data_IF_745483393877
#
_entry.id   IF_745483393877
#
_cell.length_a   1.000
_cell.length_b   1.000
_cell.length_c   1.000
_cell.angle_alpha   90.00
_cell.angle_beta   90.00
_cell.angle_gamma   90.00
#
_symmetry.space_group_name_H-M   'P 1'
#
loop_
_entity.id
_entity.type
_entity.pdbx_description
1 polymer ?
#
# COMPACT_ATOMS: atom_id res chain seq x y z
N UNK A 1 -4.66 -23.32 25.31
CA UNK A 1 -4.47 -22.73 24.21
C UNK A 1 -5.08 -22.18 23.32
N UNK A 2 -6.87 -21.56 23.70
CA UNK A 2 -7.46 -20.97 22.93
C UNK A 2 -8.08 -19.54 23.39
N UNK A 3 -6.55 -18.79 24.39
CA UNK A 3 -6.93 -17.43 25.23
C UNK A 3 -7.41 -16.47 23.69
N UNK A 4 -7.42 -16.68 22.69
CA UNK A 4 -7.66 -15.82 21.35
C UNK A 4 -9.19 -15.90 20.80
N UNK A 5 -9.96 -17.39 20.88
CA UNK A 5 -11.03 -17.79 20.43
C UNK A 5 -12.20 -17.13 21.62
N UNK A 6 -11.73 -15.45 21.86
CA UNK A 6 -12.93 -15.00 22.53
C UNK A 6 -14.06 -14.44 21.42
N UNK A 7 -15.30 -14.38 21.86
CA UNK A 7 -16.26 -14.19 21.18
C UNK A 7 -15.94 -12.48 21.55
N UNK A 8 -16.48 -11.63 20.04
CA UNK A 8 -16.08 -10.32 19.62
C UNK A 8 -17.39 -9.53 20.09
N UNK A 9 -17.54 -8.49 21.47
CA UNK A 9 -19.20 -7.95 21.93
C UNK A 9 -18.89 -6.25 20.73
N UNK A 10 -17.51 -6.17 20.42
CA UNK A 10 -17.86 -4.84 19.50
C UNK A 10 -16.22 -4.74 18.53
N UNK A 11 -16.18 -4.29 17.77
CA UNK A 11 -15.02 -4.18 17.43
C UNK A 11 -13.88 -3.97 18.09
N UNK A 12 -13.91 -3.61 19.21
CA UNK A 12 -12.68 -3.25 20.28
C UNK A 12 -13.14 -4.03 21.41
N UNK A 13 -13.97 -5.19 21.76
CA UNK A 13 -14.48 -5.45 23.08
C UNK A 13 -14.40 -6.89 22.39
N UNK A 14 -13.61 -8.06 23.51
CA UNK A 14 -13.56 -8.69 23.90
C UNK A 14 -14.49 -9.53 24.67
N UNK A 15 -15.62 -10.77 24.53
CA UNK A 15 -15.99 -11.12 25.86
C UNK A 15 -15.34 -11.74 26.34
N UNK A 16 -15.92 -12.68 27.23
CA UNK A 16 -14.89 -13.67 28.65
C UNK A 16 -13.45 -14.62 28.20
N UNK A 17 -12.76 -14.67 28.93
CA UNK A 17 -11.82 -15.15 28.41
C UNK A 17 -11.84 -16.73 28.58
N UNK A 18 -11.70 -17.60 27.60
CA UNK A 18 -11.42 -19.36 27.11
C UNK A 18 -10.49 -19.43 28.57
N UNK A 19 -10.94 -20.44 29.30
CA UNK A 19 -10.22 -21.18 30.32
C UNK A 19 -10.23 -22.63 30.02
N UNK A 20 -11.02 -23.16 28.91
CA UNK A 20 -11.31 -24.72 28.61
C UNK A 20 -11.90 -24.67 27.53
N UNK A 21 -11.45 -25.98 26.62
CA UNK A 21 -11.67 -25.93 25.51
C UNK A 21 -13.20 -26.04 25.39
N UNK A 22 -13.87 -26.66 26.21
CA UNK A 22 -15.20 -26.70 26.54
C UNK A 22 -16.24 -25.71 26.48
N UNK A 23 -15.47 -24.53 26.60
CA UNK A 23 -15.74 -22.79 27.01
C UNK A 23 -16.61 -22.66 25.28
N UNK A 24 -16.27 -23.15 24.34
CA UNK A 24 -15.79 -22.64 22.87
C UNK A 24 -15.89 -23.82 21.98
N UNK A 25 -16.31 -25.04 22.49
CA UNK A 25 -16.35 -25.97 21.40
C UNK A 25 -16.96 -27.19 22.52
N UNK A 26 -17.89 -27.85 21.35
CA UNK A 26 -19.05 -28.86 21.47
C UNK A 26 -18.64 -30.36 20.75
N UNK A 27 -19.03 -31.58 21.59
CA UNK A 27 -18.42 -32.78 20.73
C UNK A 27 -19.35 -32.67 19.38
N UNK A 28 -18.79 -32.88 18.35
CA UNK A 28 -19.38 -32.94 16.95
C UNK A 28 -19.33 -32.06 16.04
N UNK A 29 -18.24 -30.64 16.66
CA UNK A 29 -18.31 -29.27 16.26
C UNK A 29 -17.58 -29.63 15.27
N UNK A 30 -17.47 -29.27 13.51
CA UNK A 30 -16.07 -29.04 12.82
C UNK A 30 -15.78 -27.97 12.81
N UNK A 31 -14.41 -28.24 12.93
CA UNK A 31 -13.38 -26.92 13.70
C UNK A 31 -12.38 -26.97 12.01
N UNK A 32 -11.81 -25.71 11.91
CA UNK A 32 -10.68 -25.80 11.14
C UNK A 32 -9.52 -25.67 12.10
N UNK A 33 -8.14 -26.41 11.33
CA UNK A 33 -7.29 -26.96 12.48
C UNK A 33 -6.30 -26.61 10.76
N UNK A 34 -5.01 -25.71 11.93
CA UNK A 34 -3.67 -26.06 10.86
C UNK A 34 -2.66 -26.94 11.79
N UNK A 35 -2.22 -27.61 11.13
CA UNK A 35 -1.11 -28.58 11.30
C UNK A 35 0.55 -27.56 11.58
N UNK A 36 1.09 -28.05 13.33
CA UNK A 36 1.81 -27.76 13.49
C UNK A 36 3.33 -27.49 12.71
N UNK A 37 4.12 -26.53 12.48
CA UNK A 37 5.35 -26.97 11.92
C UNK A 37 6.05 -27.81 12.93
N UNK A 38 6.25 -27.28 14.55
CA UNK A 38 6.79 -27.86 15.04
C UNK A 38 6.15 -29.41 15.41
N UNK A 39 6.77 -30.41 15.39
CA UNK A 39 5.75 -31.46 16.05
C UNK A 39 6.10 -32.19 17.46
N UNK A 40 5.75 -32.96 18.29
CA UNK A 40 6.43 -33.32 19.65
C UNK A 40 7.30 -34.41 19.05
N UNK A 41 7.62 -34.99 20.22
CA UNK A 41 8.84 -36.18 20.02
C UNK A 41 7.76 -37.50 20.03
N UNK A 42 8.49 -38.25 19.22
CA UNK A 42 7.59 -39.63 19.22
C UNK A 42 7.82 -40.09 21.12
N UNK A 43 6.40 -40.37 21.67
CA UNK A 43 6.17 -40.87 22.76
C UNK A 43 6.48 -42.50 23.07
N UNK A 44 7.36 -43.20 23.66
CA UNK A 44 7.11 -44.77 23.70
C UNK A 44 6.83 -45.34 24.89
N UNK A 45 5.57 -45.97 24.19
CA UNK A 45 5.04 -46.70 24.96
C UNK A 45 5.30 -48.14 25.23
N UNK A 46 5.34 -48.72 26.60
CA UNK A 46 5.42 -50.04 26.53
C UNK A 46 3.50 -50.99 26.34
N UNK A 47 3.83 -51.62 25.64
CA UNK A 47 2.75 -52.83 25.55
C UNK A 47 3.22 -54.27 25.70
N UNK A 48 2.55 -55.00 26.05
CA UNK A 48 2.34 -56.11 26.42
C UNK A 48 1.74 -57.00 25.28
N UNK A 49 2.72 -57.61 24.68
CA UNK A 49 1.99 -58.37 23.40
C UNK A 49 2.47 -60.24 23.78
N UNK A 50 1.08 -60.64 23.62
CA UNK A 50 1.52 -62.01 23.91
C UNK A 50 1.63 -62.61 22.36
N UNK A 51 3.03 -63.01 22.28
CA UNK A 51 3.37 -64.17 21.45
C UNK A 51 3.19 -65.48 21.85
N UNK A 52 3.14 -66.58 20.41
CA UNK A 52 3.05 -68.01 20.48
C UNK A 52 4.20 -68.58 20.30
N UNK A 53 4.81 -69.49 21.30
CA UNK A 53 5.84 -70.07 20.91
C UNK A 53 6.03 -71.44 20.84
N UNK A 54 6.65 -72.09 20.19
CA UNK A 54 6.53 -73.77 20.46
C UNK A 54 8.21 -74.22 21.21
N UNK A 55 8.28 -74.30 21.87
CA UNK A 55 9.49 -74.67 22.82
C UNK A 55 9.56 -76.41 22.68
N UNK A 56 10.77 -77.49 22.61
CA UNK A 56 10.37 -78.85 22.63
C UNK A 56 9.00 -79.47 22.37
N UNK A 57 8.43 -79.23 21.46
CA UNK A 57 6.96 -79.81 20.79
C UNK A 57 5.92 -79.04 21.74
N UNK A 58 5.62 -78.82 22.72
CA UNK A 58 4.42 -77.86 23.13
C UNK A 58 4.34 -76.48 22.73
N UNK A 59 3.03 -75.92 22.46
CA UNK A 59 2.87 -74.27 22.11
C UNK A 59 2.24 -73.53 23.20
N UNK A 60 3.35 -72.26 24.00
CA UNK A 60 3.59 -71.99 24.74
C UNK A 60 3.20 -70.58 24.50
N UNK A 61 2.04 -69.71 25.11
CA UNK A 61 1.78 -68.18 24.97
C UNK A 61 2.58 -67.61 26.06
N UNK A 62 3.69 -66.54 25.48
CA UNK A 62 4.03 -65.81 25.99
C UNK A 62 3.58 -64.53 26.34
N UNK A 63 4.25 -63.42 27.09
CA UNK A 63 3.56 -62.34 27.15
C UNK A 63 5.08 -61.22 27.38
N UNK A 64 5.49 -60.71 26.05
CA UNK A 64 6.43 -59.88 25.95
C UNK A 64 6.50 -58.60 25.59
N UNK A 65 7.01 -57.77 26.79
CA UNK A 65 7.38 -56.31 26.41
C UNK A 65 7.93 -55.50 25.48
N UNK A 66 7.04 -55.02 24.24
CA UNK A 66 7.50 -54.46 23.35
C UNK A 66 7.39 -52.68 23.54
N UNK A 67 8.61 -52.06 23.00
CA UNK A 67 8.45 -50.56 23.13
C UNK A 67 7.92 -50.20 21.79
N UNK A 68 6.96 -49.73 21.58
CA UNK A 68 6.36 -49.16 20.17
C UNK A 68 6.16 -47.56 20.70
N UNK A 69 6.89 -47.04 19.53
CA UNK A 69 6.92 -45.35 19.24
C UNK A 69 5.20 -44.79 18.76
N UNK A 70 4.79 -44.12 19.64
CA UNK A 70 3.49 -43.66 18.92
C UNK A 70 4.39 -41.93 18.79
N UNK A 71 3.89 -41.33 17.28
CA UNK A 71 4.18 -40.04 16.68
C UNK A 71 2.67 -39.27 16.99
N UNK A 72 2.42 -38.81 18.04
CA UNK A 72 1.40 -37.65 18.09
C UNK A 72 1.55 -36.25 16.84
N UNK A 73 0.01 -36.56 16.19
CA UNK A 73 0.09 -34.58 15.63
C UNK A 73 -0.81 -33.63 16.53
N UNK A 74 0.56 -32.81 16.87
CA UNK A 74 -0.51 -31.35 16.75
C UNK A 74 -0.50 -30.25 15.90
N UNK A 75 -2.01 -29.95 16.02
CA UNK A 75 -2.52 -28.87 16.07
C UNK A 75 -3.04 -27.39 16.61
N UNK A 76 -3.04 -25.97 15.44
CA UNK A 76 -3.46 -25.36 16.22
C UNK A 76 -5.20 -25.32 15.62
N UNK A 77 -6.23 -24.49 16.49
CA UNK A 77 -7.80 -23.97 16.34
C UNK A 77 -7.45 -22.57 15.47
N UNK A 78 -8.14 -22.55 14.16
CA UNK A 78 -7.71 -21.71 13.41
C UNK A 78 -9.13 -20.96 13.06
N UNK A 79 -9.70 -20.10 12.96
CA UNK A 79 -10.83 -19.41 12.68
C UNK A 79 -10.68 -18.26 10.86
N UNK A 80 -11.51 -18.53 10.57
CA UNK A 80 -11.74 -18.36 9.18
C UNK A 80 -12.39 -16.61 8.91
N UNK A 81 -11.32 -15.97 8.25
CA UNK A 81 -11.28 -14.63 8.78
C UNK A 81 -12.28 -13.56 7.81
N UNK A 82 -13.50 -13.41 8.77
CA UNK A 82 -14.32 -12.40 8.01
C UNK A 82 -13.98 -11.12 6.96
N UNK A 83 -12.63 -10.36 8.01
CA UNK A 83 -11.75 -9.64 7.79
C UNK A 83 -11.84 -9.89 6.08
N UNK A 84 -11.27 -9.21 5.01
CA UNK A 84 -11.13 -9.52 3.88
C UNK A 84 -9.93 -8.86 3.53
N UNK A 85 -8.99 -9.26 2.52
CA UNK A 85 -8.08 -8.28 1.77
C UNK A 85 -7.82 -9.03 0.42
N UNK A 86 -7.07 -7.83 -0.49
CA UNK A 86 -6.63 -8.00 -1.34
C UNK A 86 -5.24 -7.19 -2.04
N UNK A 87 -5.17 -7.85 -3.01
CA UNK A 87 -3.17 -7.09 -3.51
C UNK A 87 -3.61 -7.40 -4.94
N UNK A 88 -2.46 -6.30 -5.33
CA UNK A 88 -2.39 -6.31 -6.74
C UNK A 88 -1.01 -5.43 -7.21
N UNK A 89 -0.13 -6.08 -7.49
CA UNK A 89 0.86 -5.92 -8.01
C UNK A 89 1.15 -5.74 -9.72
N UNK A 90 1.71 -4.15 -9.78
CA UNK A 90 1.91 -4.12 -11.08
C UNK A 90 3.34 -4.14 -11.64
N UNK A 91 3.88 -3.99 -12.80
CA UNK A 91 5.20 -3.83 -13.32
C UNK A 91 5.13 -2.30 -13.45
N UNK A 92 5.92 -1.55 -12.85
CA UNK A 92 6.56 0.10 -13.51
C UNK A 92 6.44 0.43 -14.56
N UNK A 93 7.33 -0.38 -15.48
CA UNK A 93 7.84 0.09 -17.06
C UNK A 93 6.52 -0.12 -17.96
N UNK A 94 5.99 -1.63 -17.71
CA UNK A 94 5.22 -1.93 -18.37
C UNK A 94 3.28 -1.44 -18.35
N UNK A 95 2.74 -1.77 -17.16
CA UNK A 95 1.54 -2.18 -16.82
C UNK A 95 0.94 -3.20 -16.12
N UNK A 96 2.17 -4.52 -16.72
CA UNK A 96 1.93 -5.86 -16.71
C UNK A 96 1.30 -6.02 -15.22
N UNK A 97 0.10 -6.70 -15.44
CA UNK A 97 -0.28 -7.20 -13.56
C UNK A 97 0.36 -8.31 -13.35
N UNK A 98 1.26 -8.57 -12.51
CA UNK A 98 2.34 -9.29 -11.77
C UNK A 98 2.13 -10.60 -11.15
N UNK A 99 0.57 -10.02 -9.90
CA UNK A 99 -0.11 -10.39 -9.48
C UNK A 99 -1.12 -10.03 -8.77
N UNK A 100 -2.38 -10.57 -8.82
CA UNK A 100 -3.80 -10.01 -8.53
C UNK A 100 -4.19 -11.12 -7.27
N UNK A 101 -4.74 -10.95 -6.15
CA UNK A 101 -5.68 -11.39 -4.75
C UNK A 101 -7.05 -10.75 -4.39
N UNK A 102 -7.92 -11.33 -4.95
CA UNK A 102 -9.46 -10.73 -4.82
C UNK A 102 -9.50 -10.91 -3.49
N UNK A 103 -9.30 -11.58 -2.87
CA UNK A 103 -9.86 -12.11 -1.37
C UNK A 103 -8.61 -13.58 -0.70
N UNK A 104 -9.53 -13.65 0.48
CA UNK A 104 -9.08 -14.57 1.70
C UNK A 104 -8.57 -16.34 0.60
N UNK A 105 -9.69 -16.69 0.43
CA UNK A 105 -10.48 -17.50 -0.45
C UNK A 105 -10.54 -17.83 -1.80
N UNK A 106 -10.94 -18.60 -2.49
CA UNK A 106 -11.22 -18.53 -4.07
C UNK A 106 -12.62 -18.92 -4.28
N UNK A 107 -13.32 -18.99 -2.85
CA UNK A 107 -15.01 -18.71 -2.63
C UNK A 107 -15.63 -17.73 -3.13
N UNK A 108 -16.31 -17.71 -4.18
CA UNK A 108 -17.03 -16.64 -4.70
C UNK A 108 -16.39 -16.30 -5.68
N UNK A 109 -17.17 -15.24 -6.72
CA UNK A 109 -16.71 -14.63 -7.70
C UNK A 109 -16.58 -13.25 -8.14
N UNK A 110 -16.24 -12.64 -6.62
CA UNK A 110 -16.42 -11.04 -5.88
C UNK A 110 -14.68 -11.21 -6.19
N UNK A 111 -13.90 -10.33 -7.13
CA UNK A 111 -12.61 -9.79 -6.97
C UNK A 111 -12.60 -8.78 -6.51
N UNK A 112 -12.63 -8.32 -4.99
CA UNK A 112 -11.63 -7.10 -4.36
C UNK A 112 -10.81 -6.39 -4.99
N UNK A 113 -9.92 -6.89 -6.01
CA UNK A 113 -9.10 -6.34 -6.09
C UNK A 113 -9.35 -5.41 -7.12
N UNK A 114 -10.61 -5.12 -7.93
CA UNK A 114 -10.64 -4.77 -9.44
C UNK A 114 -12.33 -4.03 -9.29
N UNK A 115 -13.05 -4.98 -8.28
CA UNK A 115 -14.69 -4.71 -8.24
C UNK A 115 -14.53 -4.15 -6.90
N UNK A 116 -14.40 -4.07 -6.01
CA UNK A 116 -14.44 -3.11 -5.00
C UNK A 116 -13.70 -1.69 -4.90
N UNK A 117 -15.19 -1.17 -4.83
CA UNK A 117 -14.47 0.39 -4.87
C UNK A 117 -14.34 1.08 -3.45
N UNK A 118 -13.74 1.25 -2.54
CA UNK A 118 -13.40 1.80 -0.76
C UNK A 118 -12.84 2.85 -1.20
N UNK A 119 -12.98 3.33 0.16
CA UNK A 119 -12.88 4.73 -0.08
C UNK A 119 -11.41 4.71 0.90
N UNK A 120 -10.05 5.24 -0.22
CA UNK A 120 -8.63 5.10 -0.26
C UNK A 120 -7.95 5.72 1.22
N UNK A 121 -8.62 6.60 1.86
CA UNK A 121 -8.16 8.20 2.91
C UNK A 121 -6.91 8.38 2.44
N UNK A 122 -6.10 8.34 3.44
CA UNK A 122 -4.70 8.99 3.17
C UNK A 122 -4.08 8.26 2.02
N UNK A 123 -4.20 7.54 1.32
CA UNK A 123 -3.49 7.04 0.19
C UNK A 123 -3.63 7.96 -0.71
N UNK A 124 -4.53 9.00 -0.67
CA UNK A 124 -4.89 9.93 -1.90
C UNK A 124 -4.18 11.08 -1.86
N UNK A 125 -3.54 11.38 -0.74
CA UNK A 125 -2.51 12.19 -0.47
C UNK A 125 -1.34 12.80 -1.57
N UNK A 126 -0.61 11.66 -1.94
CA UNK A 126 0.51 11.93 -2.80
C UNK A 126 -0.22 12.56 -4.37
N UNK A 127 -1.42 12.59 -4.61
CA UNK A 127 -2.05 13.51 -5.67
C UNK A 127 -2.25 15.08 -5.48
N UNK A 128 -2.74 15.31 -3.87
CA UNK A 128 -2.62 16.33 -3.56
C UNK A 128 -1.66 17.21 -3.37
N UNK A 129 -0.58 16.26 -3.06
CA UNK A 129 0.77 16.91 -2.59
C UNK A 129 1.82 17.60 -4.07
N UNK A 130 1.24 16.06 -4.94
CA UNK A 130 1.57 16.57 -6.41
C UNK A 130 1.30 17.73 -7.33
N UNK A 131 -0.67 17.90 -7.15
CA UNK A 131 -0.80 19.00 -7.56
C UNK A 131 -0.50 20.36 -7.30
N UNK A 132 -0.58 20.65 -5.47
CA UNK A 132 0.72 21.23 -4.98
C UNK A 132 1.97 22.07 -5.63
N UNK A 133 2.76 21.08 -5.97
CA UNK A 133 4.31 21.01 -6.18
C UNK A 133 4.08 21.63 -7.34
N UNK A 134 2.80 21.39 -8.51
CA UNK A 134 2.66 21.66 -9.69
C UNK A 134 2.15 22.89 -10.07
N UNK A 135 1.69 23.65 -8.69
CA UNK A 135 1.44 25.08 -8.64
C UNK A 135 2.03 25.42 -7.64
N UNK A 136 3.50 25.37 -8.05
CA UNK A 136 4.92 26.54 -7.32
C UNK A 136 4.64 26.26 -6.13
N UNK A 137 4.27 25.13 -4.88
CA UNK A 137 4.71 25.15 -4.25
C UNK A 137 6.27 24.17 -4.06
N UNK A 138 6.85 24.88 -2.94
CA UNK A 138 8.34 23.76 -2.88
C UNK A 138 8.02 22.35 -2.16
N UNK A 139 8.93 21.66 -1.87
CA UNK A 139 8.69 20.73 -0.88
C UNK A 139 9.33 21.37 0.64
N UNK A 140 9.78 22.35 0.96
CA UNK A 140 10.13 23.25 1.65
C UNK A 140 9.21 24.35 2.04
N UNK A 141 7.93 24.58 1.30
CA UNK A 141 7.37 25.10 1.87
C UNK A 141 6.34 25.34 2.77
N UNK A 142 6.40 26.47 3.61
CA UNK A 142 5.62 26.55 4.82
C UNK A 142 4.27 26.29 4.98
N UNK A 143 3.74 25.06 5.32
CA UNK A 143 2.27 25.27 5.78
C UNK A 143 1.67 25.13 7.56
N UNK A 144 0.99 25.72 7.48
CA UNK A 144 0.32 25.93 8.67
C UNK A 144 -0.64 24.53 9.45
N UNK A 145 0.21 24.10 10.29
CA UNK A 145 -0.79 22.61 10.99
C UNK A 145 -1.56 22.64 12.25
N UNK A 146 -2.59 23.80 12.10
CA UNK A 146 -3.69 24.20 13.37
C UNK A 146 -4.98 23.99 13.21
N UNK A 147 -5.76 24.26 13.87
CA UNK A 147 -7.25 23.81 13.83
C UNK A 147 -7.32 24.67 12.81
N UNK A 148 -8.68 23.82 12.05
CA UNK A 148 -9.64 24.76 11.12
C UNK A 148 -10.48 24.47 11.44
N UNK A 149 -11.65 25.39 10.82
CA UNK A 149 -13.13 25.10 11.00
C UNK A 149 -13.71 25.72 10.07
N UNK A 150 -14.32 24.73 9.33
CA UNK A 150 -14.59 25.20 7.72
C UNK A 150 -16.57 24.98 7.67
N UNK A 151 -16.68 25.76 7.58
CA UNK A 151 -18.60 26.61 7.24
C UNK A 151 -18.74 26.40 5.81
N UNK A 152 -19.62 25.20 6.30
CA UNK A 152 -20.91 25.41 4.93
C UNK A 152 -21.84 26.19 5.47
N UNK A 153 -21.82 27.46 4.26
CA UNK A 153 -22.69 28.55 4.44
C UNK A 153 -24.61 27.93 4.00
N UNK A 154 -24.80 26.88 3.08
CA UNK A 154 -25.49 26.24 2.94
C UNK A 154 -26.29 25.22 3.71
N UNK A 155 -25.61 24.40 4.14
CA UNK A 155 -25.96 22.81 5.27
C UNK A 155 -26.19 23.93 6.88
N UNK A 156 -25.36 25.26 7.02
CA UNK A 156 -25.49 25.08 8.47
C UNK A 156 -25.02 24.34 9.39
N UNK A 157 -23.48 23.37 9.12
CA UNK A 157 -22.96 23.08 9.42
C UNK A 157 -21.31 23.42 9.62
N UNK A 158 -20.58 23.11 10.52
CA UNK A 158 -19.35 22.90 10.70
C UNK A 158 -18.62 21.84 10.22
N UNK A 159 -17.62 21.56 9.16
CA UNK A 159 -16.43 20.93 9.64
C UNK A 159 -15.38 21.23 10.52
N UNK A 160 -14.98 20.34 11.36
CA UNK A 160 -13.75 20.54 12.16
C UNK A 160 -12.72 19.60 11.75
N UNK A 161 -12.29 19.08 10.77
CA UNK A 161 -11.08 17.90 10.50
C UNK A 161 -10.05 18.14 11.63
N UNK A 162 -9.49 16.86 11.82
CA UNK A 162 -7.88 16.83 12.85
C UNK A 162 -7.49 15.79 12.56
N UNK A 163 -6.15 15.80 13.08
CA UNK A 163 -5.03 15.06 12.64
C UNK A 163 -4.76 13.58 13.07
N UNK A 164 -4.62 12.54 12.87
CA UNK A 164 -4.92 11.07 13.42
C UNK A 164 -4.48 11.01 15.02
N UNK A 165 -3.21 11.96 15.01
CA UNK A 165 -2.95 12.04 16.35
C UNK A 165 -3.47 12.94 17.42
N UNK A 166 -4.41 13.88 16.68
CA UNK A 166 -5.22 14.75 17.58
C UNK A 166 -4.58 15.96 18.29
N UNK A 167 -2.95 15.54 17.78
CA UNK A 167 -2.26 17.14 17.91
C UNK A 167 -2.13 17.53 16.72
N UNK A 168 -1.42 19.07 17.19
CA UNK A 168 -1.49 20.26 15.77
C UNK A 168 0.05 20.38 16.14
N UNK A 169 0.76 21.19 15.07
CA UNK A 169 2.24 20.96 15.14
C UNK A 169 2.61 22.46 14.68
N UNK A 170 1.86 23.38 14.58
CA UNK A 170 2.12 24.76 13.65
C UNK A 170 2.62 24.65 12.42
N UNK A 171 3.18 25.92 12.12
CA UNK A 171 4.21 25.64 10.71
C UNK A 171 4.99 24.89 10.65
N UNK A 172 5.21 23.85 9.47
CA UNK A 172 5.91 23.09 9.15
C UNK A 172 5.69 22.79 7.57
N UNK A 173 7.41 22.22 7.19
CA UNK A 173 7.61 21.79 5.80
C UNK A 173 6.44 21.06 5.04
N UNK A 174 6.10 21.38 3.84
CA UNK A 174 5.34 21.25 3.02
C UNK A 174 5.49 19.28 3.25
N UNK A 175 7.00 19.16 2.99
CA UNK A 175 7.83 17.73 2.53
C UNK A 175 6.41 16.79 4.03
N UNK A 176 6.46 17.44 5.55
CA UNK A 176 6.33 17.38 7.03
C UNK A 176 4.98 16.63 6.59
N UNK A 177 3.86 17.74 6.29
CA UNK A 177 2.88 17.07 5.66
C UNK A 177 2.56 15.74 5.14
N UNK A 178 3.17 15.06 4.17
CA UNK A 178 2.71 14.01 3.47
C UNK A 178 3.93 12.94 4.57
N UNK A 179 5.22 12.99 5.13
CA UNK A 179 5.44 11.71 5.58
C UNK A 179 4.99 11.39 6.74
N UNK A 180 4.13 12.77 8.12
CA UNK A 180 3.40 12.28 8.87
C UNK A 180 1.65 12.31 8.36
N UNK A 181 1.26 11.92 7.22
CA UNK A 181 0.23 12.40 6.91
C UNK A 181 -1.03 13.12 7.89
N UNK A 182 -0.32 14.48 8.20
CA UNK A 182 -1.31 15.23 8.33
C UNK A 182 -2.12 15.72 7.80
N UNK A 183 -3.57 15.64 8.04
CA UNK A 183 -5.02 15.85 8.05
C UNK A 183 -4.97 17.33 7.28
N UNK A 184 -4.83 18.81 8.85
CA UNK A 184 -4.84 19.85 8.49
C UNK A 184 -3.94 20.65 7.37
N UNK A 185 -2.70 20.26 6.87
CA UNK A 185 -1.99 20.39 6.19
C UNK A 185 -2.78 19.81 4.71
N UNK A 186 -3.01 19.12 4.62
CA UNK A 186 -3.40 18.86 3.20
C UNK A 186 -4.81 19.38 3.04
N UNK A 187 -5.29 19.91 4.06
CA UNK A 187 -6.78 20.62 3.67
C UNK A 187 -6.69 22.54 3.37
N UNK A 188 -5.33 22.78 4.35
CA UNK A 188 -4.83 24.01 3.90
C UNK A 188 -4.93 23.84 2.20
N UNK A 189 -3.58 23.18 1.57
CA UNK A 189 -2.89 23.11 0.04
C UNK A 189 -4.28 22.50 -0.43
N UNK A 190 -5.10 21.94 -0.25
CA UNK A 190 -5.99 21.52 -0.97
C UNK A 190 -7.05 22.89 -1.04
N UNK A 191 -7.12 23.40 -0.17
CA UNK A 191 -7.91 25.20 -0.37
C UNK A 191 -6.80 26.24 -1.20
N UNK A 192 -5.77 26.10 -1.11
CA UNK A 192 -5.06 26.82 -1.56
C UNK A 192 -4.77 26.56 -3.13
N UNK A 193 -4.72 24.89 -3.32
CA UNK A 193 -4.25 25.01 -4.72
C UNK A 193 -6.17 24.78 -5.53
N UNK A 194 -7.09 24.68 -4.93
CA UNK A 194 -8.64 23.91 -5.43
C UNK A 194 -8.82 22.64 -5.41
N UNK A 195 -9.54 22.36 -5.08
CA UNK A 195 -10.53 20.97 -5.23
C UNK A 195 -10.69 20.32 -6.21
N UNK A 196 -10.86 20.99 -7.23
CA UNK A 196 -11.66 20.66 -8.75
C UNK A 196 -10.19 20.58 -9.45
N UNK A 197 -8.95 21.09 -9.05
CA UNK A 197 -7.56 21.27 -9.86
C UNK A 197 -7.00 19.56 -9.78
N UNK A 198 -7.18 19.43 -8.41
CA UNK A 198 -6.78 18.26 -7.90
C UNK A 198 -7.26 17.34 -8.49
N UNK A 199 -8.84 16.88 -8.71
CA UNK A 199 -9.49 15.82 -9.24
C UNK A 199 -9.24 15.68 -10.52
N UNK A 200 -8.98 16.70 -10.99
CA UNK A 200 -8.59 16.71 -12.90
C UNK A 200 -6.64 16.88 -13.05
N UNK A 201 -6.39 16.83 -11.93
CA UNK A 201 -4.74 16.23 -11.96
C UNK A 201 -5.11 15.08 -11.82
N UNK A 202 -5.39 14.27 -10.76
CA UNK A 202 -6.05 12.76 -10.48
C UNK A 202 -6.55 11.92 -11.54
N UNK A 203 -7.15 12.73 -12.54
CA UNK A 203 -7.86 11.76 -13.62
C UNK A 203 -7.02 11.73 -14.51
N UNK A 204 -5.68 12.43 -14.57
CA UNK A 204 -4.66 11.91 -15.45
C UNK A 204 -4.00 10.70 -15.52
N UNK A 205 -4.10 10.41 -14.10
CA UNK A 205 -3.81 8.94 -13.32
C UNK A 205 -4.64 7.78 -13.55
N UNK A 206 -5.19 8.37 -14.69
CA UNK A 206 -5.80 7.10 -14.52
C UNK A 206 -7.19 6.54 -13.54
N UNK A 207 -7.50 7.18 -12.62
CA UNK A 207 -8.24 7.26 -11.59
C UNK A 207 -9.75 7.63 -12.19
N UNK A 208 -10.71 7.04 -11.62
CA UNK A 208 -12.42 7.02 -12.13
C UNK A 208 -12.87 8.13 -10.78
N UNK A 209 -12.36 9.58 -11.83
CA UNK A 209 -12.92 10.91 -10.94
C UNK A 209 -14.13 11.46 -11.32
N UNK A 210 -14.64 10.77 -12.29
CA UNK A 210 -16.21 11.56 -12.74
C UNK A 210 -16.98 11.86 -11.75
N UNK A 211 -17.02 10.92 -10.97
CA UNK A 211 -18.29 10.88 -9.46
C UNK A 211 -17.64 11.52 -8.47
N UNK A 212 -16.58 11.85 -8.76
CA UNK A 212 -15.97 12.32 -6.80
C UNK A 212 -16.37 13.52 -6.92
N UNK A 213 -16.82 13.67 -5.41
CA UNK A 213 -17.29 14.93 -4.49
C UNK A 213 -16.25 15.97 -4.71
N UNK A 214 -16.65 17.14 -5.25
CA UNK A 214 -15.94 18.61 -4.88
C UNK A 214 -15.88 19.31 -3.86
N UNK A 215 -15.33 18.45 -2.96
CA UNK A 215 -15.24 19.04 -1.32
C UNK A 215 -14.26 18.50 -1.53
N UNK A 216 -13.05 19.57 0.13
CA UNK A 216 -12.21 19.08 0.82
C UNK A 216 -12.10 17.77 1.46
N UNK A 217 -13.33 16.66 1.78
CA UNK A 217 -12.82 15.52 2.14
C UNK A 217 -12.74 14.77 0.94
N UNK A 218 -12.46 15.07 -0.09
CA UNK A 218 -12.00 14.26 -1.08
C UNK A 218 -10.56 14.35 -0.99
N UNK A 219 -9.74 15.93 -0.28
CA UNK A 219 -8.09 15.51 -0.21
C UNK A 219 -7.81 14.76 1.03
N UNK A 220 -8.53 14.38 1.70
CA UNK A 220 -8.42 13.49 2.87
C UNK A 220 -8.68 12.09 2.44
N UNK A 221 -9.33 11.29 0.56
CA UNK A 221 -9.17 10.50 0.52
C UNK A 221 -11.09 9.94 0.66
N UNK A 222 -11.67 10.70 0.89
CA UNK A 222 -13.30 10.20 1.17
C UNK A 222 -13.56 9.58 -0.59
N UNK A 223 -13.24 9.61 -1.39
CA UNK A 223 -13.57 9.13 -2.44
C UNK A 223 -13.64 7.59 -2.93
N UNK A 224 -13.94 6.54 -3.36
CA UNK A 224 -13.98 5.03 -3.46
C UNK A 224 -13.67 4.92 -4.92
N UNK A 225 -12.43 4.37 -4.96
CA UNK A 225 -12.08 4.23 -5.94
C UNK A 225 -11.42 2.59 -5.59
N UNK A 226 -10.85 1.70 -6.73
CA UNK A 226 -10.82 0.18 -6.96
C UNK A 226 -8.85 0.39 -6.42
N UNK A 227 -8.88 -1.38 -5.82
CA UNK A 227 -7.71 -1.49 -5.90
C UNK A 227 -6.21 -1.21 -6.77
N UNK A 228 -6.54 -1.76 -8.09
CA UNK A 228 -6.12 -1.57 -9.55
C UNK A 228 -5.75 -0.17 -9.46
N UNK A 229 -6.97 0.27 -9.64
CA UNK A 229 -6.57 1.90 -10.68
C UNK A 229 -5.92 2.60 -9.40
N UNK A 230 -5.67 2.32 -8.07
CA UNK A 230 -4.58 3.17 -7.17
C UNK A 230 -3.35 2.77 -7.26
N UNK A 231 -3.04 1.07 -7.45
CA UNK A 231 -1.83 0.87 -7.65
C UNK A 231 -1.17 0.93 -9.24
N UNK A 232 -1.92 1.33 -9.93
CA UNK A 232 -1.78 1.67 -11.48
C UNK A 232 -1.28 3.21 -11.18
N UNK A 233 -2.11 4.11 -10.64
CA UNK A 233 -2.04 5.37 -10.52
C UNK A 233 -0.42 5.83 -9.54
N UNK A 234 -0.17 4.76 -9.12
CA UNK A 234 1.37 5.26 -7.98
C UNK A 234 2.32 4.74 -9.11
N UNK A 235 1.99 3.82 -10.22
CA UNK A 235 3.08 3.79 -11.04
C UNK A 235 3.74 4.74 -12.00
N UNK A 236 2.87 5.81 -12.26
CA UNK A 236 3.15 7.16 -12.95
C UNK A 236 4.46 7.71 -11.87
N UNK A 237 4.45 7.60 -10.81
CA UNK A 237 5.25 8.50 -9.89
C UNK A 237 6.71 7.13 -9.92
N UNK A 238 6.24 6.25 -9.87
CA UNK A 238 7.60 5.10 -9.97
C UNK A 238 8.06 5.37 -11.36
N UNK A 239 7.49 5.33 -12.41
CA UNK A 239 8.06 5.41 -13.68
C UNK A 239 8.11 6.86 -14.38
N UNK A 240 9.07 7.95 -13.72
CA UNK A 240 8.98 8.88 -14.08
C UNK A 240 8.05 10.37 -15.09
N UNK A 241 7.26 9.87 -14.48
CA UNK A 241 5.54 10.81 -14.92
C UNK A 241 4.76 9.82 -15.67
N UNK A 242 5.39 8.35 -16.14
CA UNK A 242 4.92 7.73 -17.54
C UNK A 242 3.76 6.78 -17.09
N UNK A 243 2.27 6.72 -17.69
CA UNK A 243 1.50 6.12 -17.43
C UNK A 243 1.41 4.99 -18.39
N UNK A 244 1.40 3.59 -17.93
CA UNK A 244 0.97 2.43 -18.64
C UNK A 244 -0.58 2.13 -18.05
N UNK A 245 -1.10 1.92 -18.96
CA UNK A 245 -2.67 0.94 -19.07
C UNK A 245 -2.58 -0.50 -18.13
N UNK A 246 -2.93 -0.75 -17.36
CA UNK A 246 -2.88 -2.08 -16.48
C UNK A 246 -3.49 -3.15 -17.47
N UNK A 247 -2.71 -4.49 -18.02
CA UNK A 247 -2.90 -5.21 -18.72
C UNK A 247 -3.05 -6.52 -17.90
N UNK A 248 -3.71 -7.76 -18.62
CA UNK A 248 -3.36 -9.23 -17.72
C UNK A 248 -3.09 -10.00 -18.23
N UNK A 249 -3.24 -9.87 -20.21
CA UNK A 249 -3.06 -10.95 -21.47
C UNK A 249 -1.75 -10.41 -21.53
N UNK A 250 -0.69 -11.06 -21.73
CA UNK A 250 0.94 -10.59 -22.31
C UNK A 250 0.67 -10.82 -23.52
N UNK A 251 0.36 -12.21 -24.14
CA UNK A 251 0.50 -12.69 -25.11
C UNK A 251 -0.46 -13.77 -25.65
N UNK A 252 -1.68 -13.97 -26.89
CA UNK A 252 -2.46 -15.11 -27.29
C UNK A 252 -1.58 -16.00 -28.55
N UNK A 253 -1.83 -16.84 -28.10
CA UNK A 253 -1.32 -18.13 -28.95
C UNK A 253 -2.80 -19.41 -29.83
N UNK A 254 -2.18 -19.34 -31.08
CA UNK A 254 -3.21 -20.49 -31.64
C UNK A 254 -2.32 -22.41 -31.40
N UNK A 255 -3.05 -23.21 -31.67
CA UNK A 255 -2.83 -24.16 -31.39
C UNK A 255 -1.67 -24.80 -32.07
N UNK A 256 -0.90 -23.84 -32.98
CA UNK A 256 0.17 -24.19 -33.96
C UNK A 256 1.64 -23.20 -33.16
N UNK A 257 1.03 -22.66 -32.29
CA UNK A 257 2.40 -21.93 -31.36
C UNK A 257 2.30 -20.41 -32.07
N UNK A 258 1.27 -19.98 -33.10
CA UNK A 258 1.68 -18.98 -33.97
C UNK A 258 0.59 -17.73 -33.05
N UNK A 259 1.77 -16.69 -32.62
CA UNK A 259 1.13 -15.78 -32.17
C UNK A 259 0.06 -14.77 -32.77
N UNK A 260 -1.39 -14.72 -32.03
CA UNK A 260 -2.32 -13.64 -32.51
C UNK A 260 -2.29 -12.56 -31.99
N UNK A 261 -1.63 -12.41 -30.91
CA UNK A 261 -1.42 -11.00 -30.16
C UNK A 261 -0.82 -11.30 -28.90
N UNK A 262 -0.07 -10.03 -29.16
CA UNK A 262 0.93 -9.38 -27.99
C UNK A 262 0.27 -8.07 -27.60
N UNK A 263 1.02 -7.94 -26.07
CA UNK A 263 1.14 -6.32 -25.59
C UNK A 263 1.99 -5.69 -26.88
N UNK A 264 1.46 -4.60 -27.08
CA UNK A 264 2.11 -3.54 -28.21
C UNK A 264 2.39 -4.11 -29.32
N UNK A 265 1.81 -5.53 -29.92
CA UNK A 265 2.23 -6.19 -31.34
C UNK A 265 0.81 -6.61 -31.86
N UNK A 266 0.19 -5.97 -33.02
CA UNK A 266 -1.41 -6.41 -33.18
C UNK A 266 -1.00 -7.38 -34.90
N UNK A 267 -0.53 -8.48 -35.11
CA UNK A 267 -0.64 -9.21 -35.97
C UNK A 267 -1.62 -10.08 -36.44
N UNK A 268 -2.42 -9.26 -36.93
CA UNK A 268 -3.44 -8.95 -38.34
C UNK A 268 -3.31 -9.76 -39.23
N UNK A 269 -1.84 -9.70 -39.91
CA UNK A 269 -1.66 -10.15 -41.42
C UNK A 269 -0.64 -10.61 -41.33
N UNK A 270 -0.26 -11.48 -40.46
CA UNK A 270 1.16 -12.68 -40.74
C UNK A 270 0.72 -13.65 -41.58
N UNK A 271 0.40 -13.45 -42.89
CA UNK A 271 0.64 -14.90 -43.89
C UNK A 271 1.70 -14.90 -44.04
N UNK A 272 3.03 -15.61 -43.01
CA UNK A 272 3.70 -16.32 -43.32
C UNK A 272 4.37 -17.13 -42.18
N UNK A 273 5.52 -17.78 -42.53
CA UNK A 273 5.79 -19.08 -41.38
C UNK A 273 6.23 -18.75 -40.35
N UNK A 274 5.27 -18.94 -39.20
CA UNK A 274 6.24 -18.70 -37.89
C UNK A 274 6.46 -17.25 -37.37
N UNK A 275 5.23 -16.27 -37.00
CA UNK A 275 5.69 -15.39 -35.62
C UNK A 275 5.61 -16.03 -34.00
N UNK A 276 6.74 -16.88 -33.88
CA UNK A 276 7.05 -18.06 -32.94
C UNK A 276 7.44 -16.67 -32.14
N UNK A 277 7.35 -17.04 -30.52
CA UNK A 277 7.61 -15.97 -29.71
C UNK A 277 9.22 -15.73 -29.88
N UNK A 278 10.33 -16.53 -30.28
CA UNK A 278 11.43 -16.61 -31.10
C UNK A 278 11.87 -15.47 -31.37
N UNK A 279 10.83 -15.39 -32.24
CA UNK A 279 10.72 -14.50 -34.03
C UNK A 279 9.97 -13.15 -34.33
N UNK A 280 9.87 -12.51 -32.96
CA UNK A 280 9.11 -11.07 -32.24
C UNK A 280 10.20 -9.94 -32.78
N UNK A 281 9.85 -9.17 -33.69
CA UNK A 281 11.11 -8.08 -33.63
C UNK A 281 11.09 -7.55 -32.22
N UNK A 282 12.82 -6.89 -32.12
CA UNK A 282 13.28 -6.30 -30.88
C UNK A 282 12.27 -5.21 -30.98
N UNK A 283 11.75 -4.56 -31.80
CA UNK A 283 10.71 -3.10 -31.88
C UNK A 283 9.62 -3.34 -30.77
N UNK A 284 9.13 -4.60 -30.73
CA UNK A 284 8.18 -4.90 -29.77
C UNK A 284 8.14 -4.10 -28.44
N UNK A 285 9.68 -4.66 -27.33
CA UNK A 285 10.14 -3.95 -26.65
C UNK A 285 10.16 -2.69 -26.50
N UNK A 286 10.73 -1.98 -27.40
CA UNK A 286 9.85 -0.14 -27.07
C UNK A 286 8.60 0.02 -26.94
N UNK A 287 8.07 -0.94 -27.75
CA UNK A 287 6.27 -0.05 -27.68
C UNK A 287 5.73 -0.60 -26.20
N UNK A 288 5.95 -1.54 -25.98
CA UNK A 288 5.92 -1.94 -24.52
C UNK A 288 6.10 -0.88 -23.41
N UNK A 289 7.57 -0.19 -23.39
CA UNK A 289 7.29 0.64 -22.72
C UNK A 289 7.06 2.71 -22.96
N UNK A 290 5.90 2.77 -24.10
CA UNK A 290 5.88 3.35 -24.78
C UNK A 290 4.63 4.46 -24.08
N UNK A 291 4.08 4.47 -22.71
CA UNK A 291 3.31 4.39 -22.30
C UNK A 291 3.28 6.45 -22.38
N UNK A 292 1.76 6.53 -21.93
CA UNK A 292 1.48 8.27 -21.79
C UNK A 292 2.37 9.22 -20.65
N UNK A 293 2.68 9.95 -21.08
CA UNK A 293 3.88 10.98 -19.94
C UNK A 293 2.13 11.94 -19.70
N UNK A 294 2.52 11.67 -18.53
CA UNK A 294 1.30 12.11 -17.58
C UNK A 294 1.96 13.72 -16.88
N UNK A 295 2.76 13.42 -16.00
CA UNK A 295 3.64 14.77 -15.73
C UNK A 295 5.18 14.82 -15.91
N UNK A 296 5.73 15.71 -15.67
CA UNK A 296 7.35 15.89 -15.47
C UNK A 296 8.09 14.42 -14.68
N UNK A 297 9.01 14.25 -15.47
CA UNK A 297 9.83 13.44 -14.61
C UNK A 297 10.90 13.98 -13.51
N UNK A 298 10.60 15.20 -13.19
CA UNK A 298 11.04 15.89 -12.13
C UNK A 298 10.44 15.91 -10.70
N UNK A 299 8.65 16.00 -11.41
CA UNK A 299 7.64 15.76 -10.46
C UNK A 299 7.33 14.61 -9.75
N UNK A 300 7.77 13.97 -10.76
CA UNK A 300 7.29 12.02 -10.32
C UNK A 300 8.78 11.46 -9.68
N UNK A 301 9.87 12.73 -9.27
CA UNK A 301 11.07 11.94 -8.68
C UNK A 301 10.49 13.09 -7.18
N UNK A 302 10.32 14.22 -7.05
CA UNK A 302 10.16 15.38 -6.13
C UNK A 302 8.80 14.33 -5.62
N UNK A 303 7.52 13.56 -6.00
CA UNK A 303 6.99 12.91 -5.04
C UNK A 303 7.54 11.53 -4.50
N UNK A 304 8.02 10.88 -5.63
CA UNK A 304 8.99 9.61 -4.93
C UNK A 304 9.36 9.88 -3.94
N UNK A 305 10.83 11.06 -3.78
CA UNK A 305 11.32 11.64 -2.53
C UNK A 305 10.78 11.66 -1.60
N UNK A 306 9.43 12.53 -1.26
CA UNK A 306 8.53 12.97 -0.87
C UNK A 306 7.77 11.50 -0.05
N UNK A 307 7.86 10.51 -0.53
CA UNK A 307 7.07 9.08 -0.10
C UNK A 307 7.88 8.17 0.10
N UNK A 308 9.49 8.24 -0.42
CA UNK A 308 10.93 7.75 0.34
C UNK A 308 10.63 8.27 1.61
N UNK A 309 10.35 9.61 2.10
CA UNK A 309 10.29 10.47 3.06
C UNK A 309 9.83 9.53 4.03
N UNK A 310 8.04 9.21 3.45
CA UNK A 310 7.06 8.53 4.56
C UNK A 310 7.37 7.16 4.72
N UNK A 311 8.53 6.71 4.31
CA UNK A 311 9.15 5.24 4.81
C UNK A 311 10.30 5.37 5.69
N UNK A 312 11.32 6.65 5.30
CA UNK A 312 12.34 6.71 6.12
C UNK A 312 12.25 7.55 7.38
N UNK A 313 10.97 8.02 8.26
CA UNK A 313 10.47 9.46 8.91
C UNK A 313 9.17 9.16 8.91
N UNK A 314 8.21 8.36 8.53
CA UNK A 314 6.84 8.55 8.56
C UNK A 314 5.92 7.53 9.21
N UNK A 315 4.83 7.44 8.36
CA UNK A 315 3.49 6.29 8.21
C UNK A 315 3.58 4.58 7.88
N UNK A 316 4.51 4.65 6.84
CA UNK A 316 4.94 3.73 5.89
C UNK A 316 6.52 3.11 6.24
N UNK A 317 6.83 3.12 7.38
CA UNK A 317 8.09 2.68 8.17
C UNK A 317 8.32 0.91 7.86
N UNK A 318 6.91 0.62 7.40
CA UNK A 318 7.34 -1.47 7.58
C UNK A 318 8.59 -1.61 6.19
N UNK A 319 7.75 -0.70 5.36
CA UNK A 319 8.41 -1.05 4.00
C UNK A 319 10.10 -0.77 4.50
N UNK A 320 11.02 0.04 5.14
CA UNK A 320 12.26 0.05 5.62
C UNK A 320 12.59 -1.27 5.54
N UNK A 321 12.23 -2.24 6.27
CA UNK A 321 11.84 -4.10 6.16
C UNK A 321 12.72 -4.72 4.89
N UNK A 322 12.27 -3.64 3.49
CA UNK A 322 13.12 -4.52 2.28
C UNK A 322 14.37 -4.04 1.99
N UNK A 323 15.07 -2.46 3.12
CA UNK A 323 16.60 -2.66 2.43
C UNK A 323 16.92 -2.44 1.15
N UNK A 324 16.31 -1.51 0.42
CA UNK A 324 16.13 -1.08 -0.46
C UNK A 324 15.32 0.25 -0.67
N UNK A 325 16.17 0.79 -2.03
CA UNK A 325 15.21 2.26 -2.48
C UNK A 325 13.15 1.98 -2.88
N UNK A 326 13.01 2.61 -1.78
CA UNK A 326 11.53 2.27 -1.58
C UNK A 326 10.73 3.42 -1.25
N UNK A 327 9.49 3.73 -1.81
CA UNK A 327 8.44 4.42 -2.01
C UNK A 327 7.13 4.25 -1.44
N UNK A 328 6.29 4.76 -0.27
CA UNK A 328 5.16 4.36 0.45
C UNK A 328 4.05 5.20 0.98
N UNK A 329 3.11 5.04 0.87
CA UNK A 329 2.09 6.04 1.62
C UNK A 329 0.88 4.90 2.36
N UNK A 330 0.63 5.09 3.54
CA UNK A 330 -0.60 4.77 4.31
C UNK A 330 -1.89 5.13 4.26
N UNK A 331 -2.90 4.45 4.13
CA UNK A 331 -4.50 4.88 3.57
C UNK A 331 -5.03 4.22 5.13
N UNK A 332 -5.92 5.24 5.58
CA UNK A 332 -6.91 4.90 7.20
C UNK A 332 -7.90 5.93 6.36
N UNK A 333 -9.29 5.13 6.87
CA UNK A 333 -10.50 6.09 6.88
C UNK A 333 -10.92 6.20 7.95
N UNK A 334 -11.98 6.74 8.36
CA UNK A 334 -12.97 6.95 9.54
C UNK A 334 -13.17 5.50 10.49
N UNK A 335 -12.93 5.53 11.61
CA UNK A 335 -13.45 4.25 12.32
C UNK A 335 -12.73 3.13 12.07
N UNK A 336 -11.58 2.94 11.22
CA UNK A 336 -10.76 1.82 10.91
C UNK A 336 -11.78 0.82 10.07
N UNK A 337 -12.15 1.88 8.78
CA UNK A 337 -13.31 0.79 8.03
C UNK A 337 -12.40 0.23 7.34
N UNK A 338 -11.62 0.87 6.19
CA UNK A 338 -10.46 0.31 5.07
C UNK A 338 -9.09 1.19 6.06
N UNK A 339 -8.34 -0.01 5.66
CA UNK A 339 -6.56 -0.18 5.59
C UNK A 339 -6.11 -0.18 4.15
N UNK A 340 -5.10 1.00 3.92
CA UNK A 340 -4.78 0.62 2.85
C UNK A 340 -2.77 0.86 2.73
N UNK A 341 -2.30 0.07 1.80
CA UNK A 341 -1.05 0.22 2.37
C UNK A 341 -0.39 0.14 0.48
N UNK A 342 0.02 1.54 0.10
CA UNK A 342 0.26 1.49 -1.33
C UNK A 342 1.66 1.78 -1.51
N UNK A 343 2.66 1.44 -2.00
CA UNK A 343 4.31 1.19 -2.13
C UNK A 343 4.74 0.62 -3.59
N UNK A 344 6.28 1.32 -3.74
CA UNK A 344 6.69 1.06 -5.26
C UNK A 344 8.55 0.95 -5.04
N UNK A 345 9.17 0.26 -5.45
CA UNK A 345 10.21 0.57 -6.50
C UNK A 345 10.56 0.66 -7.25
N UNK A 346 11.61 0.90 -8.24
CA UNK A 346 11.49 1.49 -9.36
C UNK A 346 11.05 0.42 -10.69
N UNK A 347 11.10 -1.45 -10.03
CA UNK A 347 10.72 -2.33 -10.66
C UNK A 347 8.89 -2.44 -10.46
N UNK A 348 8.57 -2.31 -9.54
CA UNK A 348 7.32 -2.97 -8.75
C UNK A 348 6.39 -2.23 -8.08
N UNK A 349 5.30 -1.74 -8.37
CA UNK A 349 3.88 -0.79 -7.80
C UNK A 349 3.11 -2.07 -7.12
N UNK A 350 2.96 -2.54 -5.84
CA UNK A 350 2.14 -2.95 -4.91
C UNK A 350 1.41 -2.26 -3.92
N UNK A 351 -0.06 -2.78 -4.26
CA UNK A 351 -0.99 -2.58 -3.21
C UNK A 351 -1.99 -3.83 -2.17
N UNK A 352 -1.86 -3.30 -0.91
CA UNK A 352 -2.62 -3.93 -0.05
C UNK A 352 -3.96 -3.28 0.12
N UNK A 353 -5.15 -3.44 0.37
CA UNK A 353 -6.51 -3.41 0.75
C UNK A 353 -6.97 -4.30 2.00
N UNK A 354 -7.20 -3.89 2.90
CA UNK A 354 -7.50 -4.53 4.09
C UNK A 354 -9.35 -3.58 5.12
N UNK A 355 -10.34 -4.39 4.94
CA UNK A 355 -11.51 -4.79 5.05
C UNK A 355 -12.46 -5.71 4.97
N UNK A 356 -14.08 -4.94 6.13
CA UNK A 356 -14.77 -6.10 5.76
C UNK A 356 -15.87 -4.92 4.23
N UNK A 357 -16.42 -6.83 3.38
CA UNK A 357 -17.06 -6.31 2.43
C UNK A 357 -18.72 -5.20 2.68
N UNK A 358 -19.11 -5.67 4.26
CA UNK A 358 -20.33 -5.16 4.77
C UNK A 358 -19.09 -4.00 5.54
N UNK A 359 -19.07 -2.84 5.12
CA UNK A 359 -18.35 -1.98 6.11
C UNK A 359 -18.62 -1.64 7.40
N UNK A 360 -17.76 -1.67 8.60
CA UNK A 360 -17.70 -1.54 9.60
C UNK A 360 -16.10 -1.51 10.31
N UNK A 361 -16.05 -1.08 11.00
CA UNK A 361 -14.91 -1.03 11.75
C UNK A 361 -14.39 -2.29 12.14
N UNK A 362 -12.94 -2.42 11.64
CA UNK A 362 -11.67 -3.46 12.12
C UNK A 362 -11.31 -3.41 13.81
N UNK A 363 -11.63 -1.89 13.81
CA UNK A 363 -11.11 -1.70 16.03
C UNK A 363 -10.17 -1.11 15.89
N UNK A 364 -9.57 -0.19 16.63
CA UNK A 364 -8.64 0.64 16.94
C UNK A 364 -7.55 0.18 16.92
N UNK A 365 -6.65 1.19 16.44
CA UNK A 365 -4.94 0.46 15.27
C UNK A 365 -5.15 -0.19 14.25
N UNK A 366 -6.12 -0.37 13.61
CA UNK A 366 -6.17 -1.42 12.52
C UNK A 366 -6.43 -0.30 11.03
N UNK A 367 -5.05 0.11 10.95
CA UNK A 367 -4.79 1.80 10.39
C UNK A 367 -4.17 0.76 9.42
N UNK A 368 -3.96 1.42 7.88
CA UNK A 368 -3.02 0.70 7.21
C UNK A 368 -1.44 0.04 7.37
N UNK A 369 -0.74 1.37 8.08
CA UNK A 369 0.34 0.00 8.52
C UNK A 369 -0.09 -0.62 9.47
N UNK A 370 -0.55 -1.00 10.18
CA UNK A 370 -1.01 -1.99 11.17
C UNK A 370 -1.98 -3.00 10.49
N UNK A 371 -2.50 -3.41 9.58
CA UNK A 371 -3.14 -4.48 8.60
C UNK A 371 -2.10 -4.62 7.73
N UNK A 372 -2.12 -3.54 6.38
CA UNK A 372 -1.99 -3.73 5.15
C UNK A 372 -0.77 -3.71 4.85
N UNK A 373 0.13 -3.16 5.81
CA UNK A 373 1.20 -2.84 6.17
C UNK A 373 2.42 -4.21 6.16
N UNK A 374 2.12 -5.01 6.63
CA UNK A 374 2.41 -6.22 7.26
C UNK A 374 2.60 -7.12 5.92
N UNK A 375 1.21 -7.12 5.17
CA UNK A 375 1.13 -8.20 4.01
C UNK A 375 1.57 -7.87 2.92
N UNK A 376 1.64 -6.18 2.25
CA UNK A 376 2.73 -5.53 1.56
C UNK A 376 4.28 -5.72 1.84
N UNK A 377 4.43 -5.79 2.95
CA UNK A 377 5.97 -5.59 3.30
C UNK A 377 6.49 -7.58 3.19
N UNK A 378 5.30 -8.57 3.34
CA UNK A 378 5.88 -9.62 3.46
C UNK A 378 5.92 -9.85 1.74
N UNK A 379 4.61 -9.77 0.93
CA UNK A 379 4.85 -9.80 -0.12
C UNK A 379 6.19 -9.09 -0.68
N UNK A 380 6.24 -8.00 -0.42
CA UNK A 380 7.62 -7.79 -1.11
C UNK A 380 9.00 -8.08 -1.10
N UNK A 381 8.97 -8.18 0.01
CA UNK A 381 10.12 -9.30 0.62
C UNK A 381 10.67 -10.57 -0.19
N UNK A 382 9.30 -11.21 -0.32
CA UNK A 382 9.08 -12.49 -1.53
C UNK A 382 9.37 -12.03 -2.98
N UNK A 383 8.82 -10.85 -3.31
CA UNK A 383 9.10 -10.35 -4.31
C UNK A 383 10.40 -9.64 -4.85
N UNK A 384 11.11 -9.77 -3.74
CA UNK A 384 12.46 -8.78 -4.10
C UNK A 384 13.99 -9.29 -5.02
N UNK A 385 13.92 -10.97 -4.52
CA UNK A 385 14.86 -11.73 -5.59
C UNK A 385 14.77 -11.45 -6.94
N UNK A 386 13.01 -11.03 -7.53
CA UNK A 386 13.14 -11.16 -8.65
C UNK A 386 12.94 -9.72 -9.49
N UNK A 387 13.30 -8.65 -8.86
CA UNK A 387 13.23 -7.14 -9.18
C UNK A 387 14.52 -7.34 -9.73
N UNK A 388 14.80 -5.97 -10.26
CA UNK A 388 16.39 -5.64 -11.11
C UNK A 388 17.07 -5.04 -10.15
N UNK A 389 16.53 -4.64 -9.41
CA UNK A 389 16.66 -3.83 -7.87
C UNK A 389 17.26 -2.12 -8.33
N UNK A 390 16.82 -1.71 -9.31
CA UNK A 390 16.71 -0.43 -10.24
C UNK A 390 16.64 0.16 -8.74
N UNK A 391 17.44 1.47 -8.89
CA UNK A 391 17.10 2.94 -7.88
C UNK A 391 16.08 3.80 -8.86
N UNK A 392 15.50 4.62 -7.96
CA UNK A 392 14.81 5.60 -8.67
C UNK A 392 15.92 6.46 -9.93
N UNK A 393 15.73 6.63 -10.84
CA UNK A 393 16.25 7.70 -11.53
C UNK A 393 16.33 8.99 -11.33
N UNK A 394 16.95 10.02 -11.32
CA UNK A 394 17.32 11.48 -10.74
C UNK A 394 17.39 12.47 -11.94
N UNK A 395 15.80 13.15 -12.38
CA UNK A 395 16.47 14.00 -13.96
C UNK A 395 17.18 15.03 -13.55
N UNK A 396 17.81 15.32 -14.54
CA UNK A 396 18.64 16.75 -14.81
C UNK A 396 18.22 17.81 -13.88
N UNK A 397 17.18 17.98 -13.96
CA UNK A 397 16.75 19.46 -13.48
C UNK A 397 16.62 19.49 -11.53
N UNK A 398 16.78 18.24 -11.15
CA UNK A 398 16.77 18.10 -9.78
C UNK A 398 18.13 18.50 -8.87
N UNK A 399 17.77 19.51 -7.71
CA UNK A 399 18.69 19.69 -7.22
C UNK A 399 18.94 19.48 -5.74
N UNK A 400 19.68 18.43 -4.94
CA UNK A 400 19.51 18.34 -3.35
C UNK A 400 20.18 19.56 -2.68
N UNK A 401 19.49 20.01 -1.66
CA UNK A 401 20.04 21.20 -0.68
C UNK A 401 19.69 20.51 0.57
N UNK A 402 20.81 20.29 1.77
CA UNK A 402 21.11 20.35 3.15
C UNK A 402 20.04 21.00 3.40
N UNK A 403 19.33 21.04 4.33
CA UNK A 403 18.22 21.50 4.87
C UNK A 403 17.80 21.05 6.50
N UNK A 404 17.66 21.80 7.38
CA UNK A 404 17.05 21.62 8.49
C UNK A 404 15.74 21.02 8.65
N UNK A 405 15.89 19.75 9.00
CA UNK A 405 14.18 18.86 9.01
C UNK A 405 13.41 19.10 9.51
N UNK A 406 13.28 20.24 10.45
CA UNK A 406 12.05 20.59 10.93
C UNK A 406 11.98 21.81 10.71
N UNK A 407 12.06 22.93 9.96
CA UNK A 407 12.11 24.28 9.35
C UNK A 407 12.28 24.00 7.84
N UNK A 408 12.69 22.98 7.29
CA UNK A 408 13.01 22.89 6.10
C UNK A 408 13.81 24.06 5.36
N UNK A 409 14.57 24.89 6.32
CA UNK A 409 15.58 26.39 6.01
C UNK A 409 16.96 25.66 6.18
N UNK A 410 17.44 26.24 5.43
CA UNK A 410 19.31 26.37 5.35
C UNK A 410 19.36 25.67 6.81
N UNK A 411 20.51 24.97 7.43
CA UNK A 411 21.04 24.71 8.67
C UNK A 411 21.68 25.79 9.49
N UNK A 412 21.35 26.07 10.02
CA UNK A 412 21.69 27.06 11.72
C UNK A 412 22.93 26.01 12.08
N UNK A 413 23.49 27.01 12.93
CA UNK A 413 24.06 26.76 14.83
C UNK A 413 23.37 25.71 15.01
N UNK A 414 22.35 25.89 15.56
CA UNK A 414 20.97 25.24 16.00
C UNK A 414 20.54 23.96 15.55
N UNK A 415 20.84 23.61 14.60
CA UNK A 415 20.08 22.73 13.44
C UNK A 415 20.90 21.15 14.17
N UNK A 416 19.65 20.78 14.72
CA UNK A 416 19.80 19.19 15.43
C UNK A 416 20.03 18.14 14.33
N UNK A 417 19.19 18.32 13.01
CA UNK A 417 19.49 17.61 12.19
C UNK A 417 18.82 17.92 10.57
N UNK A 418 19.69 17.59 9.94
CA UNK A 418 19.58 17.43 8.28
C UNK A 418 19.03 17.08 7.73
N UNK A 419 18.24 16.80 6.64
CA UNK A 419 18.45 16.05 5.09
C UNK A 419 18.63 17.21 4.20
N UNK A 420 18.45 15.85 3.17
CA UNK A 420 19.01 16.46 1.43
C UNK A 420 17.55 16.51 1.62
N UNK A 421 17.29 17.93 0.96
CA UNK A 421 15.62 18.17 0.65
C UNK A 421 15.88 18.60 -1.16
N UNK A 422 14.93 17.89 -1.86
CA UNK A 422 14.94 17.91 -3.26
C UNK A 422 14.55 19.18 -3.90
N UNK A 423 14.84 19.55 -4.68
CA UNK A 423 14.37 21.08 -5.33
C UNK A 423 14.13 21.09 -7.17
N UNK A 424 13.53 21.63 -8.10
CA UNK A 424 13.61 21.89 -9.27
C UNK A 424 15.04 22.45 -9.12
N UNK A 425 15.65 23.13 -9.91
CA UNK A 425 16.60 23.60 -10.08
C UNK A 425 15.87 25.43 -10.65
N UNK A 426 16.73 25.71 -9.48
CA UNK A 426 16.43 27.44 -9.54
C UNK A 426 15.09 27.30 -8.49
N UNK A 427 14.97 26.62 -8.15
CA UNK A 427 14.09 26.38 -6.49
C UNK A 427 14.52 26.65 -5.58
N UNK A 428 15.75 26.22 -5.28
CA UNK A 428 16.32 26.16 -4.37
C UNK A 428 16.53 27.30 -2.95
N UNK A 429 16.82 27.04 -2.01
CA UNK A 429 17.12 28.36 -1.21
C UNK A 429 18.22 29.66 -1.11
N UNK A 430 18.90 28.82 -2.10
CA UNK A 430 20.41 29.71 -2.50
C UNK A 430 20.24 30.10 -3.56
N UNK A 431 19.27 29.74 -4.55
CA UNK A 431 19.43 30.51 -6.12
C UNK A 431 19.44 31.24 -6.34
N UNK A 432 20.45 31.83 -6.78
CA UNK A 432 20.85 33.62 -7.54
C UNK A 432 19.20 33.66 -8.26
N UNK A 433 18.73 34.50 -7.69
CA UNK A 433 17.42 35.10 -8.65
C UNK A 433 18.01 35.90 -10.29
N UNK A 434 18.29 35.27 -10.94
CA UNK A 434 18.26 35.89 -12.44
C UNK A 434 17.13 36.49 -12.38
N UNK A 435 16.78 38.09 -12.69
CA UNK A 435 16.30 38.58 -12.63
C UNK A 435 14.84 38.18 -13.39
N UNK A 436 13.48 38.07 -13.10
CA UNK A 436 12.58 38.52 -13.19
C UNK A 436 11.69 37.55 -11.92
N UNK A 437 11.40 38.30 -11.08
CA UNK A 437 10.75 38.22 -10.11
C UNK A 437 9.34 38.13 -10.27
N UNK A 438 8.67 36.99 -10.81
CA UNK A 438 6.94 36.34 -10.41
C UNK A 438 7.17 36.16 -8.77
N UNK A 439 7.45 37.22 -7.88
CA UNK A 439 7.31 36.99 -6.87
C UNK A 439 5.68 36.93 -6.93
N UNK A 440 5.09 35.90 -6.65
CA UNK A 440 3.38 35.81 -6.24
C UNK A 440 3.75 35.62 -4.88
N UNK A 441 3.59 37.36 -4.66
CA UNK A 441 3.60 37.61 -2.85
C UNK A 441 2.40 36.67 -2.67
N UNK A 442 1.94 35.32 -1.96
CA UNK A 442 1.01 34.79 -1.75
C UNK A 442 0.66 35.65 -0.37
N UNK A 443 -0.38 36.13 -0.24
CA UNK A 443 -0.63 37.27 0.54
C UNK A 443 -0.65 36.12 1.85
N UNK A 444 0.15 36.32 3.18
CA UNK A 444 0.40 36.16 3.89
C UNK A 444 -1.41 36.24 4.99
N UNK A 445 -1.83 36.96 4.39
CA UNK A 445 -3.21 37.24 5.71
C UNK A 445 -4.28 36.32 5.65
N UNK A 446 -4.33 35.52 4.23
CA UNK A 446 -4.60 34.09 4.54
C UNK A 446 -4.17 33.02 5.00
N UNK A 447 -3.28 33.22 5.86
CA UNK A 447 -2.50 32.34 6.82
C UNK A 447 -3.19 32.36 8.19
N UNK A 448 -4.15 33.70 8.64
CA UNK A 448 -4.31 33.67 9.82
C UNK A 448 -5.89 33.81 10.04
N UNK A 449 -6.32 33.66 8.60
CA UNK A 449 -8.27 33.56 8.87
C UNK A 449 -8.51 32.22 9.34
N UNK A 450 -9.07 32.17 10.96
CA UNK A 450 -9.36 30.89 11.13
C UNK A 450 -8.96 31.28 12.52
N UNK A 451 -8.58 32.03 12.75
CA UNK A 451 -8.21 32.22 14.53
C UNK A 451 -8.89 33.37 15.39
N UNK A 452 -10.28 32.94 15.25
CA UNK A 452 -11.49 33.50 16.23
C UNK A 452 -12.23 32.70 16.75
#
# INVERSE_FOLDING_TARGET
QLRWAREYVSADERGDYVRKVEDVLSVGDIILVKKLDKQPKPIKVKETVEETIEENGETKTISKEVEKEIQETHYSLEQYPEVQSALVAIDVKTGAVKALVGGFDKQGTFNRAIQAKRQVGSSFKPFVYATALENGFKTNSIILDAPIILRDSELNKAWKPQNYSEKVYGPSPLRRGLEKSRNLMTIRLARKVGISNIIKFASKFGLPTANMEKNLSTALGSASISLIDMVSAYTVFANSGIYNEPYFIESIQDRSGSVIYKKGYDCFDCEGPTAKETNLPDEIESIEQSGQVIISDTLAYMVTDLLQGVVKRGTGWRARALGMPVAAKTGTTNDYIDAWYVGYTADLAVGVWSGFDNPHSMGNNETGSGVSGPIWTEFMKNAKPYLAGNNFEIPEDIVFVKVDEKTGQLPTANTSKTILEVFRNGEEPNAQTSGDSYIQEYDDSELLEGIY
#
